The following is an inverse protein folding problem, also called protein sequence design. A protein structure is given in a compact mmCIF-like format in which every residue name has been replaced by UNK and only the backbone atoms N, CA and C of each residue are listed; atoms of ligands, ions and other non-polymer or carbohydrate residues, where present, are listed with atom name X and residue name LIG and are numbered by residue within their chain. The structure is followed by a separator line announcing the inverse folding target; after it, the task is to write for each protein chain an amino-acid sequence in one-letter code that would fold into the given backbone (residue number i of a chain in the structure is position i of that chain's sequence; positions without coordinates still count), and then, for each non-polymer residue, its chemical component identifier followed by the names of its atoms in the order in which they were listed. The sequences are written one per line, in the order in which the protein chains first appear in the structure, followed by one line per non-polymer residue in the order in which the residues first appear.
data_IF_982672169820
#
_entry.id   IF_982672169820
#
_cell.length_a   1.000
_cell.length_b   1.000
_cell.length_c   1.000
_cell.angle_alpha   90.00
_cell.angle_beta   90.00
_cell.angle_gamma   90.00
#
_symmetry.space_group_name_H-M   'P 1'
#
loop_
_entity.id
_entity.type
_entity.pdbx_description
1 polymer ?
#
# COMPACT_ATOMS: atom_id res chain seq x y z
N UNK A 1 27.46 -25.26 69.76
CA UNK A 1 26.48 -25.97 68.63
C UNK A 1 25.58 -25.31 68.04
N UNK A 2 25.86 -25.86 67.10
CA UNK A 2 26.01 -25.47 65.39
C UNK A 2 24.65 -25.56 65.23
N UNK A 3 23.50 -25.31 64.32
CA UNK A 3 22.90 -25.41 63.53
C UNK A 3 22.76 -24.13 62.31
N UNK A 4 23.60 -23.15 61.32
CA UNK A 4 23.17 -23.98 59.83
C UNK A 4 21.81 -23.07 59.53
N UNK A 5 21.94 -22.45 58.99
CA UNK A 5 21.11 -21.46 57.88
C UNK A 5 20.74 -22.62 56.82
N UNK A 6 19.73 -22.93 56.42
CA UNK A 6 19.56 -23.83 55.02
C UNK A 6 20.06 -23.36 53.94
N UNK A 7 20.73 -23.29 52.59
CA UNK A 7 19.93 -23.49 51.65
C UNK A 7 20.72 -21.86 50.69
N UNK A 8 21.13 -20.98 50.02
CA UNK A 8 21.54 -20.83 48.47
C UNK A 8 20.82 -21.46 48.15
N UNK A 9 19.42 -22.30 48.00
CA UNK A 9 18.69 -22.61 46.94
C UNK A 9 18.56 -21.99 45.41
N UNK A 10 20.02 -22.22 44.82
CA UNK A 10 20.02 -21.21 43.39
C UNK A 10 18.64 -21.32 43.04
N UNK A 11 17.84 -20.12 42.53
CA UNK A 11 16.95 -20.62 41.48
C UNK A 11 17.27 -21.38 40.60
N UNK A 12 16.26 -22.59 40.71
CA UNK A 12 16.79 -23.56 39.85
C UNK A 12 16.34 -23.30 38.60
N UNK A 13 17.07 -24.00 37.65
CA UNK A 13 16.80 -23.62 36.14
C UNK A 13 15.29 -24.10 35.58
N UNK A 14 14.46 -24.56 36.24
CA UNK A 14 12.83 -24.78 36.32
C UNK A 14 12.27 -23.61 36.83
N UNK A 15 12.56 -23.09 37.76
CA UNK A 15 11.94 -21.79 38.43
C UNK A 15 11.89 -20.35 37.42
N UNK A 16 13.59 -20.35 36.56
CA UNK A 16 13.00 -19.24 35.82
C UNK A 16 12.70 -19.78 34.54
N UNK A 17 12.52 -21.04 34.37
CA UNK A 17 11.99 -21.21 32.72
C UNK A 17 10.38 -21.33 32.82
N UNK A 18 10.10 -21.64 34.33
CA UNK A 18 8.37 -21.12 34.58
C UNK A 18 8.31 -19.50 34.78
N UNK A 19 8.90 -19.04 34.95
CA UNK A 19 8.77 -17.18 35.21
C UNK A 19 8.71 -16.69 33.52
N UNK A 20 9.78 -17.23 32.62
CA UNK A 20 9.67 -16.95 31.37
C UNK A 20 8.44 -17.33 30.75
N UNK A 21 8.29 -18.79 30.72
CA UNK A 21 6.70 -18.89 30.20
C UNK A 21 5.27 -18.43 31.30
N UNK A 22 5.97 -17.79 31.90
CA UNK A 22 4.53 -17.25 32.32
C UNK A 22 4.68 -15.55 31.71
N UNK A 23 6.39 -14.93 31.64
CA UNK A 23 6.26 -13.58 30.86
C UNK A 23 6.29 -13.51 29.41
N UNK A 24 6.46 -14.78 28.60
CA UNK A 24 6.54 -15.26 27.49
C UNK A 24 4.96 -14.48 26.19
N UNK A 25 4.01 -14.59 26.64
CA UNK A 25 2.25 -14.84 26.58
C UNK A 25 2.40 -13.04 27.03
N UNK A 26 2.92 -12.23 27.94
CA UNK A 26 2.37 -10.53 27.90
C UNK A 26 3.03 -9.78 26.70
N UNK A 27 5.05 -10.44 26.70
CA UNK A 27 5.70 -9.19 25.99
C UNK A 27 4.54 -10.08 24.36
N UNK A 28 4.03 -11.44 23.80
CA UNK A 28 3.53 -11.49 23.22
C UNK A 28 2.63 -10.43 22.68
N UNK A 29 1.96 -10.65 23.92
CA UNK A 29 0.32 -9.42 23.89
C UNK A 29 0.44 -8.00 23.53
N UNK A 30 1.72 -7.57 24.12
CA UNK A 30 2.92 -6.26 23.43
C UNK A 30 2.65 -5.59 22.26
N UNK A 31 3.38 -6.72 21.42
CA UNK A 31 4.29 -6.51 20.39
C UNK A 31 2.77 -6.35 19.30
N UNK A 32 1.90 -7.54 19.72
CA UNK A 32 0.76 -7.43 18.81
C UNK A 32 -0.10 -6.44 19.35
N UNK A 33 -0.47 -5.75 20.07
CA UNK A 33 -0.90 -4.33 20.73
C UNK A 33 -0.07 -2.92 20.19
N UNK A 34 1.01 -3.44 19.98
CA UNK A 34 1.73 -2.21 19.53
C UNK A 34 2.10 -2.34 17.60
N UNK A 35 1.94 -3.19 17.23
CA UNK A 35 1.37 -3.78 15.79
C UNK A 35 0.33 -3.32 15.53
N UNK A 36 -0.89 -3.26 16.23
CA UNK A 36 -2.16 -3.21 15.94
C UNK A 36 -2.57 -1.36 15.79
N UNK A 37 -1.39 -0.78 17.00
CA UNK A 37 -1.49 0.60 17.06
C UNK A 37 -0.55 1.35 16.02
N UNK A 38 0.41 0.29 15.75
CA UNK A 38 1.05 1.11 14.56
C UNK A 38 0.48 1.25 12.81
N UNK A 39 -0.36 -0.04 12.70
CA UNK A 39 -1.23 -0.85 11.58
C UNK A 39 -2.52 0.84 11.35
N UNK A 40 -3.42 0.84 12.36
CA UNK A 40 -4.19 1.71 12.83
C UNK A 40 -4.05 3.15 12.51
N UNK A 41 -2.17 3.49 13.08
CA UNK A 41 -2.07 4.71 12.69
C UNK A 41 -1.84 5.07 11.10
N UNK A 42 -1.01 4.25 10.68
CA UNK A 42 -1.06 3.96 9.27
C UNK A 42 -1.86 3.58 8.41
N UNK A 43 -2.63 3.39 8.97
CA UNK A 43 -4.22 3.11 8.44
C UNK A 43 -5.00 4.43 8.18
N UNK A 44 -5.03 5.55 9.46
CA UNK A 44 -5.57 6.41 9.63
C UNK A 44 -5.22 7.84 8.78
N UNK A 45 -3.56 7.80 8.41
CA UNK A 45 -2.93 8.42 7.62
C UNK A 45 -2.73 8.49 6.16
N UNK A 46 -2.76 7.15 6.22
CA UNK A 46 -3.27 6.15 4.64
C UNK A 46 -4.64 7.02 4.63
N UNK A 47 -5.77 6.56 5.31
CA UNK A 47 -6.92 6.75 5.27
C UNK A 47 -7.37 8.63 4.28
N UNK A 48 -6.86 9.47 5.02
CA UNK A 48 -6.95 10.52 5.62
C UNK A 48 -6.17 11.36 3.85
N UNK A 49 -4.84 11.09 3.82
CA UNK A 49 -4.27 10.95 2.07
C UNK A 49 -4.69 10.74 1.06
N UNK A 50 -5.91 9.06 0.89
CA UNK A 50 -6.84 9.28 0.01
C UNK A 50 -7.92 9.88 0.09
N UNK A 51 -8.51 10.63 1.44
CA UNK A 51 -9.83 11.23 1.16
C UNK A 51 -9.23 12.49 1.12
N UNK A 52 -8.15 13.31 1.18
CA UNK A 52 -7.76 14.50 0.64
C UNK A 52 -7.44 14.36 -1.03
N UNK A 53 -7.10 13.21 -1.39
CA UNK A 53 -6.75 13.02 -2.84
C UNK A 53 -8.01 13.16 -3.56
N UNK A 54 -8.53 12.43 -2.94
CA UNK A 54 -10.31 12.16 -3.49
C UNK A 54 -11.25 13.22 -3.50
N UNK A 55 -10.99 14.23 -2.67
CA UNK A 55 -11.15 15.93 -2.98
C UNK A 55 -10.60 16.44 -3.75
N UNK A 56 -9.33 16.64 -3.60
CA UNK A 56 -8.75 17.57 -4.59
C UNK A 56 -9.06 16.84 -6.20
N UNK A 57 -8.76 15.33 -6.44
CA UNK A 57 -9.01 15.05 -7.97
C UNK A 57 -10.31 15.44 -8.27
N UNK A 58 -11.57 15.46 -7.38
CA UNK A 58 -12.69 16.02 -8.23
C UNK A 58 -12.98 17.47 -7.94
N UNK A 59 -12.08 18.10 -7.12
CA UNK A 59 -12.02 19.58 -7.68
C UNK A 59 -11.36 19.67 -8.85
N UNK A 60 -10.41 19.03 -9.11
CA UNK A 60 -9.47 19.05 -10.13
C UNK A 60 -10.53 18.74 -11.74
N UNK A 61 -11.51 17.93 -11.52
CA UNK A 61 -12.13 17.54 -12.15
C UNK A 61 -13.32 18.31 -13.11
N UNK A 62 -13.45 19.02 -11.51
CA UNK A 62 -14.94 19.97 -11.96
C UNK A 62 -13.65 21.50 -12.38
N UNK A 63 -12.67 21.79 -12.33
CA UNK A 63 -12.03 22.91 -12.64
C UNK A 63 -11.56 22.63 -14.34
N UNK A 64 -11.11 21.35 -14.76
CA UNK A 64 -10.88 20.96 -15.89
C UNK A 64 -11.69 21.39 -16.79
N UNK A 65 -13.53 20.71 -16.10
CA UNK A 65 -14.85 21.02 -16.82
C UNK A 65 -15.17 22.33 -17.13
N UNK A 66 -14.93 23.46 -16.53
CA UNK A 66 -14.75 24.49 -16.32
C UNK A 66 -14.17 25.17 -17.39
N UNK A 67 -12.73 25.22 -17.15
CA UNK A 67 -12.07 25.82 -18.14
C UNK A 67 -12.55 24.90 -19.64
N UNK A 68 -12.69 23.57 -19.90
CA UNK A 68 -13.55 23.38 -20.89
C UNK A 68 -14.26 24.37 -21.65
N UNK A 69 -15.28 24.33 -20.57
CA UNK A 69 -16.57 25.11 -20.86
C UNK A 69 -16.05 26.72 -21.22
N UNK A 70 -15.45 27.10 -20.34
CA UNK A 70 -14.59 28.52 -20.81
C UNK A 70 -13.92 28.55 -22.43
N UNK A 71 -13.45 27.67 -22.75
CA UNK A 71 -12.66 27.55 -24.11
C UNK A 71 -14.39 27.67 -25.32
N UNK A 72 -14.92 26.60 -25.05
CA UNK A 72 -15.98 26.65 -26.29
C UNK A 72 -16.43 27.74 -25.75
N UNK A 73 -17.00 28.79 -24.97
CA UNK A 73 -17.88 29.84 -24.89
C UNK A 73 -16.74 31.11 -25.59
N UNK A 74 -15.54 30.60 -25.23
CA UNK A 74 -14.45 31.92 -25.92
C UNK A 74 -14.49 31.71 -27.49
N UNK A 75 -14.54 30.67 -28.01
CA UNK A 75 -14.15 29.92 -29.48
C UNK A 75 -16.38 30.77 -29.71
N UNK A 76 -16.55 30.54 -29.42
CA UNK A 76 -18.22 30.91 -29.29
C UNK A 76 -18.77 31.98 -30.09
N UNK A 77 -18.00 33.13 -29.39
CA UNK A 77 -18.02 34.56 -29.94
C UNK A 77 -17.62 34.48 -31.00
N UNK A 78 -17.09 33.66 -31.67
CA UNK A 78 -16.34 33.92 -33.39
C UNK A 78 -17.08 33.15 -34.10
N UNK A 79 -17.38 32.16 -33.80
CA UNK A 79 -18.32 31.08 -34.48
C UNK A 79 -19.48 30.44 -33.75
N UNK A 80 -20.16 29.34 -33.94
CA UNK A 80 -21.46 29.00 -33.53
C UNK A 80 -20.99 27.99 -32.58
N UNK A 81 -21.97 28.42 -31.41
CA UNK A 81 -21.76 27.30 -30.25
C UNK A 81 -21.59 26.12 -30.36
N UNK A 82 -22.37 25.29 -31.65
CA UNK A 82 -22.21 23.80 -31.93
C UNK A 82 -20.38 23.43 -32.25
N UNK A 83 -19.96 23.89 -33.37
CA UNK A 83 -18.88 23.89 -34.11
C UNK A 83 -17.40 24.44 -32.97
N UNK A 84 -17.86 25.28 -32.27
CA UNK A 84 -16.79 25.61 -30.82
C UNK A 84 -16.44 24.25 -30.03
N UNK A 85 -17.88 23.60 -29.56
CA UNK A 85 -18.01 22.50 -28.96
C UNK A 85 -17.05 21.35 -29.22
N UNK A 86 -17.31 21.33 -30.94
CA UNK A 86 -16.95 20.13 -31.81
C UNK A 86 -15.06 20.40 -31.70
N UNK A 87 -14.66 21.13 -31.93
CA UNK A 87 -13.14 21.83 -32.23
C UNK A 87 -12.60 21.53 -30.84
N UNK A 88 -12.83 21.99 -29.72
CA UNK A 88 -12.39 21.69 -28.32
C UNK A 88 -13.04 20.32 -28.03
N UNK A 89 -13.77 19.38 -28.26
CA UNK A 89 -14.02 17.72 -28.21
C UNK A 89 -12.82 17.00 -29.09
N UNK A 90 -12.64 17.45 -30.28
CA UNK A 90 -11.56 17.11 -31.40
C UNK A 90 -10.26 16.94 -30.74
N UNK A 91 -9.75 18.39 -30.13
CA UNK A 91 -8.29 18.81 -29.23
C UNK A 91 -8.31 17.98 -28.05
N UNK A 92 -9.62 17.47 -27.63
CA UNK A 92 -8.89 16.75 -26.16
C UNK A 92 -9.42 15.45 -26.67
N UNK A 93 -10.12 15.24 -26.87
CA UNK A 93 -10.10 13.31 -27.72
C UNK A 93 -8.47 12.90 -28.34
N UNK A 94 -7.90 13.88 -29.40
CA UNK A 94 -6.70 13.78 -29.75
C UNK A 94 -5.69 13.59 -28.66
N UNK A 95 -5.61 14.48 -27.33
CA UNK A 95 -4.85 14.36 -26.83
C UNK A 95 -5.05 12.88 -25.57
N UNK A 96 -6.43 12.67 -25.53
CA UNK A 96 -6.35 11.49 -24.60
C UNK A 96 -5.89 9.98 -25.44
N UNK A 97 -6.39 10.36 -27.22
CA UNK A 97 -5.50 8.98 -27.76
C UNK A 97 -3.98 9.04 -27.47
N UNK A 98 -3.00 10.48 -27.69
CA UNK A 98 -1.79 10.53 -27.24
C UNK A 98 -1.33 10.10 -25.99
N UNK A 99 -2.28 10.61 -24.73
CA UNK A 99 -1.82 9.97 -23.27
C UNK A 99 -2.13 8.35 -22.86
N UNK A 100 -3.36 8.02 -23.82
CA UNK A 100 -3.43 6.79 -23.89
C UNK A 100 -2.36 5.73 -24.58
N UNK A 101 -2.12 6.14 -25.53
CA UNK A 101 -1.08 5.96 -26.31
C UNK A 101 0.68 5.42 -25.56
N UNK A 102 0.86 6.50 -24.71
CA UNK A 102 2.11 6.70 -23.74
C UNK A 102 1.78 6.23 -22.61
N UNK A 103 0.15 6.05 -22.08
CA UNK A 103 -0.12 4.75 -21.02
C UNK A 103 0.46 3.70 -20.97
N UNK A 104 -0.02 3.17 -22.15
CA UNK A 104 -0.16 2.02 -22.22
C UNK A 104 1.18 1.12 -22.45
N UNK A 105 2.14 2.05 -23.41
CA UNK A 105 3.60 2.03 -23.64
C UNK A 105 3.99 1.53 -21.77
N UNK A 106 4.54 2.69 -20.92
CA UNK A 106 4.97 2.97 -19.97
C UNK A 106 3.98 1.88 -18.97
N UNK A 107 2.58 1.58 -19.20
CA UNK A 107 2.04 -0.04 -18.27
C UNK A 107 3.22 -0.84 -18.87
N UNK A 108 3.03 -1.29 -19.98
CA UNK A 108 3.96 -2.55 -20.77
C UNK A 108 5.45 -2.58 -20.27
N UNK A 109 6.11 -1.69 -20.42
CA UNK A 109 7.36 -1.28 -19.95
C UNK A 109 7.09 -1.26 -18.19
N UNK A 110 6.31 -1.45 -17.53
CA UNK A 110 6.44 -1.18 -15.76
C UNK A 110 6.67 -2.91 -15.38
N UNK A 111 6.66 -4.20 -16.41
CA UNK A 111 6.50 -5.28 -16.16
C UNK A 111 4.89 -6.02 -15.64
N UNK A 112 5.10 -7.36 -14.61
CA UNK A 112 4.56 -7.88 -14.10
C UNK A 112 4.14 -7.36 -12.64
N UNK A 113 3.38 -6.98 -12.49
CA UNK A 113 3.14 -6.43 -11.08
C UNK A 113 3.60 -7.15 -9.66
N UNK A 114 3.69 -8.70 -10.09
CA UNK A 114 4.19 -9.84 -9.08
C UNK A 114 5.40 -9.85 -9.17
N UNK A 115 6.40 -9.50 -8.16
CA UNK A 115 7.56 -9.67 -8.07
C UNK A 115 7.93 -11.19 -8.55
N UNK A 116 8.36 -11.64 -9.56
CA UNK A 116 8.84 -12.81 -9.66
C UNK A 116 9.72 -13.80 -9.34
N UNK A 117 10.82 -13.12 -8.67
CA UNK A 117 11.99 -13.37 -8.56
C UNK A 117 11.38 -13.97 -6.46
N UNK A 118 10.07 -13.36 -6.18
CA UNK A 118 10.09 -13.98 -4.89
C UNK A 118 8.87 -14.92 -4.86
N UNK A 119 8.35 -15.06 -6.01
CA UNK A 119 7.28 -16.05 -6.00
C UNK A 119 8.42 -17.24 -6.77
N UNK A 120 9.32 -17.58 -7.33
CA UNK A 120 10.28 -17.99 -7.78
C UNK A 120 10.58 -19.23 -6.18
N UNK A 121 11.46 -18.06 -5.52
CA UNK A 121 12.03 -18.16 -3.72
C UNK A 121 10.99 -18.78 -3.02
N UNK A 122 10.05 -18.89 -3.07
CA UNK A 122 8.47 -19.53 -2.62
C UNK A 122 8.41 -20.52 -3.32
N UNK A 123 8.50 -20.43 -4.03
CA UNK A 123 8.54 -22.43 -4.77
C UNK A 123 9.43 -22.81 -4.74
N UNK A 124 10.86 -22.48 -4.94
CA UNK A 124 11.93 -23.21 -4.39
C UNK A 124 11.74 -23.72 -2.65
N UNK A 125 11.59 -23.12 -1.89
CA UNK A 125 11.24 -23.22 -0.16
C UNK A 125 10.62 -24.19 -0.42
N UNK A 126 9.12 -24.30 -1.33
CA UNK A 126 8.36 -25.27 -0.87
C UNK A 126 8.56 -26.74 -1.63
N UNK A 127 9.44 -26.68 -2.86
CA UNK A 127 10.28 -27.42 -3.12
C UNK A 127 10.98 -28.55 -2.80
N UNK A 128 11.79 -27.72 -1.78
CA UNK A 128 12.71 -28.67 -0.84
C UNK A 128 12.22 -28.80 0.37
N UNK A 129 11.21 -28.21 0.61
CA UNK A 129 10.11 -28.63 2.14
C UNK A 129 9.37 -30.18 1.63
N UNK A 130 9.09 -29.85 0.61
CA UNK A 130 8.35 -31.37 -0.40
C UNK A 130 9.50 -32.64 -0.65
N UNK A 131 11.12 -31.97 -0.49
CA UNK A 131 12.36 -33.01 -0.62
C UNK A 131 11.82 -33.60 -2.15
N UNK A 132 11.79 -32.82 -3.40
CA UNK A 132 11.53 -32.75 -4.80
C UNK A 132 13.13 -32.58 -4.62
N UNK A 133 14.60 -32.19 -4.32
CA UNK A 133 15.61 -32.07 -4.50
C UNK A 133 16.09 -33.45 -4.35
N UNK A 134 16.26 -34.52 -5.15
CA UNK A 134 16.76 -36.01 -5.12
C UNK A 134 18.21 -35.30 -5.62
N UNK A 135 19.68 -35.71 -5.50
CA UNK A 135 20.82 -35.24 -5.79
C UNK A 135 21.27 -36.21 -7.30
#
# INVERSE_FOLDING_TARGET
MTAQQPGTEGQTLGALVHQLSQQLPELIRSEMRLAQAEVAEKGKRAGVGIGMFSVAGLLAFFGVAALITTAILALSLVLDAWLAALIVGLVLLAGAAVAGVMGKNKVAEAGPPVPQRAVEGVKEDIATVKGQHHA
#
